data_IF_467018549697
#
_entry.id   IF_467018549697
#
_cell.length_a   1.000
_cell.length_b   1.000
_cell.length_c   1.000
_cell.angle_alpha   90.00
_cell.angle_beta   90.00
_cell.angle_gamma   90.00
#
_symmetry.space_group_name_H-M   'P 1'
#
loop_
_entity.id
_entity.type
_entity.pdbx_description
1 polymer ?
#
# COMPACT_ATOMS: atom_id res chain seq x y z
N UNK A 1 -11.04 -28.30 51.01
CA UNK A 1 -9.98 -27.16 50.40
C UNK A 1 -9.82 -27.07 48.90
N UNK A 2 -10.01 -25.68 48.42
CA UNK A 2 -10.52 -25.59 46.73
C UNK A 2 -9.10 -25.44 46.45
N UNK A 3 -8.43 -26.03 45.68
CA UNK A 3 -7.33 -25.83 44.54
C UNK A 3 -8.52 -25.67 42.92
N UNK A 4 -8.68 -24.17 42.67
CA UNK A 4 -9.14 -24.24 41.74
C UNK A 4 -8.23 -23.92 40.63
N UNK A 5 -7.27 -24.72 39.92
CA UNK A 5 -6.35 -24.36 38.86
C UNK A 5 -7.12 -23.49 37.76
N UNK A 6 -6.83 -22.37 37.62
CA UNK A 6 -7.38 -21.42 36.65
C UNK A 6 -6.21 -21.91 35.21
N UNK A 7 -6.71 -22.52 34.26
CA UNK A 7 -6.01 -22.93 32.90
C UNK A 7 -6.99 -21.53 32.40
N UNK A 8 -5.55 -20.18 32.29
CA UNK A 8 -6.11 -19.15 31.40
C UNK A 8 -5.30 -19.60 30.02
N UNK A 9 -6.08 -19.88 29.33
CA UNK A 9 -5.82 -19.97 27.75
C UNK A 9 -5.77 -18.58 27.41
N UNK A 10 -4.50 -18.05 26.85
CA UNK A 10 -4.64 -16.56 26.51
C UNK A 10 -4.65 -16.85 24.90
N UNK A 11 -5.51 -16.59 23.99
CA UNK A 11 -6.07 -16.97 23.01
C UNK A 11 -5.25 -15.95 22.68
N UNK A 12 -4.21 -15.88 21.99
CA UNK A 12 -3.25 -14.57 21.03
C UNK A 12 -4.03 -14.76 20.01
N UNK A 13 -4.98 -13.63 19.34
CA UNK A 13 -5.66 -13.71 18.35
C UNK A 13 -4.54 -13.37 17.54
N UNK A 14 -3.71 -14.16 16.98
CA UNK A 14 -3.11 -13.50 15.56
C UNK A 14 -3.72 -12.41 14.81
N UNK A 15 -3.60 -10.90 15.08
CA UNK A 15 -3.75 -10.16 13.58
C UNK A 15 -3.01 -10.53 12.74
N UNK A 16 -3.38 -11.39 11.94
CA UNK A 16 -2.39 -11.23 10.60
C UNK A 16 -2.51 -10.39 10.00
N UNK A 17 -1.19 -9.49 9.85
CA UNK A 17 -0.78 -8.07 9.32
C UNK A 17 -0.59 -8.67 7.61
N UNK A 18 -1.48 -8.19 7.18
CA UNK A 18 -1.26 -8.83 5.49
C UNK A 18 0.36 -8.94 5.09
N UNK A 19 1.14 -9.84 4.74
CA UNK A 19 2.20 -9.73 4.51
C UNK A 19 2.45 -8.59 3.50
N UNK A 20 3.70 -7.50 2.86
CA UNK A 20 3.62 -6.75 2.03
C UNK A 20 4.13 -7.47 0.34
N UNK A 21 3.09 -7.03 -0.60
CA UNK A 21 3.64 -8.06 -2.09
C UNK A 21 4.75 -7.74 -1.99
N UNK A 22 5.59 -8.58 -2.57
CA UNK A 22 7.32 -8.09 -3.34
C UNK A 22 7.73 -6.97 -4.05
N UNK A 23 6.72 -6.62 -4.71
CA UNK A 23 7.05 -5.17 -5.63
C UNK A 23 6.81 -4.00 -5.00
N UNK A 24 5.83 -4.49 -3.62
CA UNK A 24 6.18 -2.77 -2.82
C UNK A 24 6.81 -2.76 -1.92
N UNK A 25 8.27 -3.20 -1.96
CA UNK A 25 9.25 -2.96 -1.49
C UNK A 25 10.67 -1.72 -2.69
N UNK A 26 9.77 -1.71 -3.86
CA UNK A 26 10.20 -0.78 -5.04
C UNK A 26 9.35 0.68 -4.74
N UNK A 27 8.27 0.81 -4.01
CA UNK A 27 7.81 2.01 -3.75
C UNK A 27 8.20 2.92 -1.92
N UNK A 28 8.73 1.82 -1.19
CA UNK A 28 9.28 2.50 -0.15
C UNK A 28 9.77 3.67 0.11
N UNK A 29 11.11 3.53 -1.43
CA UNK A 29 11.91 4.74 -1.43
C UNK A 29 11.32 6.01 -1.15
N UNK A 30 10.09 6.22 -1.84
CA UNK A 30 9.38 7.53 -2.23
C UNK A 30 8.27 7.79 -1.55
N UNK A 31 7.71 6.29 -0.80
CA UNK A 31 6.15 6.20 -0.38
C UNK A 31 6.44 5.79 1.38
N UNK A 32 7.45 5.24 1.61
CA UNK A 32 7.59 4.73 2.99
C UNK A 32 7.38 3.43 2.94
N UNK A 33 7.67 2.70 4.19
CA UNK A 33 7.47 1.46 4.56
C UNK A 33 5.86 1.18 4.85
N UNK A 34 5.22 2.21 5.04
CA UNK A 34 3.98 2.40 5.54
C UNK A 34 2.81 2.71 4.36
N UNK A 35 3.38 3.54 3.36
CA UNK A 35 2.86 4.41 2.45
C UNK A 35 2.29 5.79 3.15
N UNK A 36 2.87 6.18 4.02
CA UNK A 36 2.28 7.21 4.79
C UNK A 36 3.62 8.61 4.26
N UNK A 37 4.55 8.46 3.57
CA UNK A 37 5.14 9.27 3.80
C UNK A 37 5.03 10.13 2.09
N UNK A 38 4.88 11.82 2.27
CA UNK A 38 4.35 12.29 0.89
C UNK A 38 5.69 12.04 0.10
N UNK A 39 5.38 11.59 -1.00
CA UNK A 39 6.30 10.91 -2.17
C UNK A 39 7.26 12.65 -2.71
N UNK A 40 8.34 13.05 -3.44
CA UNK A 40 8.85 13.65 -3.54
C UNK A 40 7.56 13.92 -5.51
N UNK A 41 7.65 15.15 -5.47
CA UNK A 41 7.34 15.86 -6.72
C UNK A 41 5.86 15.40 -6.65
N UNK A 42 5.19 14.93 -5.53
CA UNK A 42 3.67 15.01 -5.22
C UNK A 42 2.94 16.40 -5.01
N UNK A 43 1.69 16.28 -4.94
CA UNK A 43 1.11 17.86 -5.34
C UNK A 43 0.23 17.47 -4.01
N UNK A 44 -0.13 18.68 -3.47
CA UNK A 44 -1.17 18.82 -2.26
C UNK A 44 -0.92 18.28 -1.06
N UNK A 45 0.19 17.37 -0.75
CA UNK A 45 0.52 17.05 0.43
C UNK A 45 -0.09 15.42 0.73
N UNK A 46 -0.58 14.27 -0.69
CA UNK A 46 -1.32 13.60 -0.36
C UNK A 46 -0.49 12.11 -0.38
N UNK A 47 -0.69 11.47 0.47
CA UNK A 47 -0.04 9.50 0.78
C UNK A 47 -0.95 8.90 0.12
N UNK A 48 -0.41 7.63 -0.21
CA UNK A 48 -1.18 6.50 -0.42
C UNK A 48 -1.95 5.53 0.75
N UNK A 49 -1.05 5.01 1.46
CA UNK A 49 -1.92 4.64 2.59
C UNK A 49 -3.80 4.65 2.74
N UNK A 50 -3.89 3.42 2.15
CA UNK A 50 -5.24 3.42 2.81
C UNK A 50 -6.34 4.23 1.34
N UNK A 51 -5.99 4.73 0.66
CA UNK A 51 -6.40 5.14 -0.79
C UNK A 51 -7.39 3.42 -1.21
N UNK A 52 -8.21 4.21 -1.41
CA UNK A 52 -9.83 3.54 -2.52
C UNK A 52 -8.87 2.15 -3.64
N UNK A 53 -9.13 1.39 -3.07
CA UNK A 53 -8.03 0.26 -4.36
C UNK A 53 -8.84 0.39 -5.36
N UNK A 54 -10.28 1.24 -6.44
CA UNK A 54 -10.09 1.48 -7.34
C UNK A 54 -9.54 2.29 -7.63
N UNK A 55 -9.25 3.69 -7.07
CA UNK A 55 -8.47 4.90 -7.29
C UNK A 55 -7.39 4.28 -7.35
N UNK A 56 -6.38 3.53 -6.56
CA UNK A 56 -5.46 2.87 -6.81
C UNK A 56 -4.60 2.22 -7.98
N UNK A 57 -5.66 1.31 -8.52
CA UNK A 57 -5.61 0.48 -10.15
C UNK A 57 -5.92 1.58 -11.19
N UNK A 58 -6.42 2.86 -10.53
CA UNK A 58 -7.29 3.42 -11.96
C UNK A 58 -5.91 4.08 -12.11
N UNK A 59 -4.98 4.71 -10.99
CA UNK A 59 -4.06 5.60 -11.26
C UNK A 59 -2.61 4.67 -11.70
N UNK A 60 -2.29 3.72 -11.08
CA UNK A 60 -1.41 2.96 -11.80
C UNK A 60 -1.50 2.36 -12.99
N UNK A 61 -2.94 2.24 -13.66
CA UNK A 61 -2.55 1.42 -14.65
C UNK A 61 -2.67 2.42 -15.89
N UNK A 62 -3.17 4.08 -15.26
CA UNK A 62 -3.26 5.35 -16.21
C UNK A 62 -1.49 5.78 -15.92
N UNK A 63 -1.03 5.66 -14.86
CA UNK A 63 0.52 5.79 -15.12
C UNK A 63 1.27 4.98 -16.28
N UNK A 64 0.68 3.77 -15.86
CA UNK A 64 1.94 2.43 -16.65
C UNK A 64 1.07 2.84 -18.44
N UNK A 65 0.03 3.84 -18.73
CA UNK A 65 -0.42 4.07 -19.64
C UNK A 65 0.03 5.39 -20.01
N UNK A 66 0.49 6.17 -19.08
CA UNK A 66 0.88 7.57 -19.23
C UNK A 66 0.23 8.51 -19.82
N UNK A 67 -1.22 8.20 -19.44
CA UNK A 67 -2.39 8.81 -18.85
C UNK A 67 -2.80 9.47 -17.34
N UNK A 68 -2.34 9.22 -16.78
CA UNK A 68 -2.52 9.71 -15.39
C UNK A 68 -1.80 11.11 -15.24
N UNK A 69 -3.00 12.26 -14.74
CA UNK A 69 -2.09 13.18 -14.08
C UNK A 69 -2.69 13.46 -12.72
N UNK A 70 -2.17 13.80 -11.57
CA UNK A 70 -1.51 14.14 -9.87
C UNK A 70 -1.59 15.45 -10.06
N UNK A 71 -1.24 16.14 -11.02
CA UNK A 71 -0.88 17.89 -11.25
C UNK A 71 0.40 18.08 -10.13
N UNK A 72 1.35 17.18 -10.03
CA UNK A 72 2.39 16.76 -9.54
C UNK A 72 3.49 15.71 -10.71
N UNK A 73 4.69 15.51 -10.34
CA UNK A 73 5.82 15.16 -11.16
C UNK A 73 5.16 13.83 -11.41
N UNK A 74 4.22 13.54 -12.50
CA UNK A 74 3.91 12.16 -12.93
C UNK A 74 4.82 11.71 -13.90
N UNK A 75 5.70 12.10 -14.25
CA UNK A 75 6.68 12.04 -15.07
C UNK A 75 7.54 10.47 -14.65
N UNK A 76 7.81 10.55 -12.92
CA UNK A 76 8.27 9.67 -12.35
C UNK A 76 7.61 8.55 -12.14
N UNK A 77 6.13 8.42 -11.67
CA UNK A 77 5.77 7.40 -12.07
C UNK A 77 5.27 6.93 -12.79
N UNK A 78 5.69 7.31 -14.39
CA UNK A 78 5.38 6.27 -15.69
C UNK A 78 6.46 5.55 -15.53
N UNK A 79 7.35 5.77 -15.51
CA UNK A 79 8.79 5.07 -15.34
C UNK A 79 8.77 4.16 -14.23
N UNK A 80 8.36 4.53 -12.79
CA UNK A 80 8.03 3.38 -12.02
C UNK A 80 6.96 1.88 -12.42
N UNK A 81 5.61 2.48 -13.42
CA UNK A 81 4.52 2.14 -13.95
C UNK A 81 4.90 1.21 -14.52
N UNK A 82 5.93 1.63 -15.53
CA UNK A 82 6.16 1.05 -17.09
C UNK A 82 6.38 -0.52 -16.89
N UNK A 83 6.61 -1.17 -15.79
CA UNK A 83 6.81 -2.39 -15.65
C UNK A 83 6.21 -3.42 -14.57
N UNK A 84 5.45 -2.84 -14.33
CA UNK A 84 4.43 -3.34 -13.36
C UNK A 84 2.97 -4.59 -14.46
N UNK A 85 3.00 -5.60 -13.88
CA UNK A 85 2.45 -6.46 -14.50
C UNK A 85 0.47 -6.20 -13.92
N UNK A 86 -0.29 -6.71 -14.25
CA UNK A 86 -1.71 -6.15 -14.03
C UNK A 86 -1.94 -7.01 -12.98
N UNK A 87 -1.30 -7.90 -12.33
CA UNK A 87 -1.78 -8.84 -11.10
C UNK A 87 -0.72 -7.97 -9.74
N UNK A 88 0.61 -7.58 -10.37
CA UNK A 88 1.23 -6.15 -9.86
C UNK A 88 0.38 -5.14 -9.11
N UNK A 89 -0.29 -4.57 -9.94
CA UNK A 89 -1.42 -3.81 -9.96
C UNK A 89 -2.18 -3.70 -8.59
N UNK A 90 -3.17 -4.71 -8.82
CA UNK A 90 -3.70 -5.30 -8.44
C UNK A 90 -3.34 -5.75 -6.71
N UNK A 91 -2.42 -6.26 -6.81
CA UNK A 91 -1.64 -6.74 -5.52
C UNK A 91 -1.33 -5.48 -4.63
N UNK A 92 -1.08 -4.50 -5.23
CA UNK A 92 0.04 -3.30 -4.87
C UNK A 92 -1.60 -2.58 -4.53
N UNK A 93 -2.42 -2.31 -4.93
CA UNK A 93 -3.81 -1.96 -5.14
C UNK A 93 -4.50 -2.35 -3.79
N UNK A 94 -4.76 -3.45 -3.71
CA UNK A 94 -4.84 -4.38 -2.38
C UNK A 94 -4.67 -4.42 -0.92
N UNK A 95 -3.03 -4.53 -0.89
CA UNK A 95 -2.13 -4.08 0.09
C UNK A 95 -2.65 -2.64 0.46
N UNK A 96 -1.93 -2.12 -0.32
CA UNK A 96 -2.09 -0.03 0.13
C UNK A 96 -3.16 0.61 0.35
N UNK A 97 -4.72 -0.42 0.10
CA UNK A 97 -5.61 0.00 0.64
C UNK A 97 -6.31 -0.09 1.86
N UNK A 98 -5.56 -1.31 2.37
CA UNK A 98 -6.01 -1.63 3.89
C UNK A 98 -5.11 -1.37 4.71
N UNK A 99 -4.29 -0.40 4.37
CA UNK A 99 -3.18 0.44 5.26
C UNK A 99 -3.93 1.73 6.30
N UNK A 100 -3.50 1.37 7.39
CA UNK A 100 -4.05 2.57 7.83
C UNK A 100 -3.73 4.07 7.32
N UNK A 101 -4.33 4.92 7.27
CA UNK A 101 -4.28 6.38 6.66
C UNK A 101 -3.46 7.08 7.75
#
# INVERSE_FOLDING_TARGET
MKKLLFLTLLSFASFAFAEAPAVFKKCIACHGPDAKKVAPGSKGGITIAGMAKDKLITELKGYKAKTADNGGAKAIMYGQAANLSDADIEALADYISKLPK
#
